data_IF_242880368618
#
_entry.id   IF_242880368618
#
_cell.length_a   1.000
_cell.length_b   1.000
_cell.length_c   1.000
_cell.angle_alpha   90.00
_cell.angle_beta   90.00
_cell.angle_gamma   90.00
#
_symmetry.space_group_name_H-M   'P 1'
#
loop_
_entity.id
_entity.type
_entity.pdbx_description
1 polymer ?
#
# COMPACT_ATOMS: atom_id res chain seq x y z
N UNK A 1 -1.60 -9.44 27.89
CA UNK A 1 -0.33 -8.83 27.59
C UNK A 1 -0.11 -7.34 27.05
N UNK A 2 -1.17 -7.44 25.77
CA UNK A 2 -1.33 -6.05 25.53
C UNK A 2 -1.52 -4.49 26.72
N UNK A 3 -2.34 -4.94 27.97
CA UNK A 3 -2.96 -4.66 28.58
C UNK A 3 -1.20 -4.26 29.87
N UNK A 4 -0.62 -5.31 30.31
CA UNK A 4 0.42 -5.81 30.76
C UNK A 4 1.58 -4.72 30.33
N UNK A 5 1.94 -4.76 29.13
CA UNK A 5 2.72 -3.45 28.44
C UNK A 5 2.12 -1.92 28.90
N UNK A 6 0.71 -2.06 28.66
CA UNK A 6 0.70 -0.49 28.49
C UNK A 6 0.67 -0.05 30.00
N UNK A 7 0.35 -0.94 31.47
CA UNK A 7 0.92 -0.59 32.82
C UNK A 7 2.43 -0.40 33.33
N UNK A 8 3.77 -1.25 31.97
CA UNK A 8 4.80 -1.47 32.19
C UNK A 8 5.58 -0.11 31.11
N UNK A 9 4.45 0.41 30.30
CA UNK A 9 5.24 1.39 29.68
C UNK A 9 5.17 2.77 30.31
N UNK A 10 3.82 2.82 30.85
CA UNK A 10 3.36 4.17 32.06
C UNK A 10 4.55 4.29 32.66
N UNK A 11 5.25 3.52 33.36
CA UNK A 11 6.56 3.55 34.18
C UNK A 11 7.91 3.77 33.76
N UNK A 12 8.02 4.02 32.78
CA UNK A 12 9.61 3.63 31.70
C UNK A 12 9.81 4.87 31.34
N UNK A 13 10.84 5.48 30.71
CA UNK A 13 11.18 6.27 30.20
C UNK A 13 12.27 6.19 29.22
N UNK A 14 12.70 7.22 28.18
CA UNK A 14 13.48 7.40 27.80
C UNK A 14 13.17 6.49 26.35
N UNK A 15 14.60 5.37 25.92
CA UNK A 15 14.83 4.14 25.34
C UNK A 15 13.73 3.21 25.52
N UNK A 16 13.77 3.14 26.95
CA UNK A 16 12.87 1.63 27.34
C UNK A 16 11.69 2.11 27.08
N UNK A 17 10.72 3.43 27.50
CA UNK A 17 9.15 3.39 26.74
C UNK A 17 9.17 3.10 25.64
N UNK A 18 10.20 3.88 24.67
CA UNK A 18 10.24 3.87 23.24
C UNK A 18 10.32 2.38 22.69
N UNK A 19 10.85 1.41 22.92
CA UNK A 19 10.83 -0.18 23.12
C UNK A 19 9.59 -0.74 23.43
N UNK A 20 8.91 -0.58 24.53
CA UNK A 20 7.97 -0.86 24.96
C UNK A 20 6.63 -0.48 23.95
N UNK A 21 6.60 0.75 23.41
CA UNK A 21 5.83 1.51 22.70
C UNK A 21 5.50 1.08 21.58
N UNK A 22 6.95 0.54 20.76
CA UNK A 22 6.73 -0.88 19.52
C UNK A 22 6.51 -1.68 20.03
N UNK A 23 6.13 -2.18 20.82
CA UNK A 23 5.73 -3.45 21.61
C UNK A 23 4.27 -3.74 21.70
N UNK A 24 4.29 -2.58 22.22
CA UNK A 24 2.49 -2.11 22.90
C UNK A 24 1.51 -2.15 21.32
N UNK A 25 2.47 -1.25 20.76
CA UNK A 25 1.47 -1.11 19.27
C UNK A 25 1.38 -2.24 18.58
N UNK A 26 2.39 -3.05 18.21
CA UNK A 26 2.54 -4.50 17.40
C UNK A 26 1.18 -5.49 18.00
N UNK A 27 1.45 -5.66 19.40
CA UNK A 27 0.30 -6.48 20.57
C UNK A 27 -1.39 -6.15 20.24
N UNK A 28 -1.43 -4.73 20.51
CA UNK A 28 -2.43 -3.96 20.10
C UNK A 28 -3.55 -4.31 18.32
N UNK A 29 -2.34 -3.69 17.57
CA UNK A 29 -2.84 -3.91 16.23
C UNK A 29 -2.67 -5.90 15.76
N UNK A 30 -2.33 -6.92 16.44
CA UNK A 30 -1.92 -8.35 16.48
C UNK A 30 -3.45 -8.90 17.19
N UNK A 31 -3.92 -8.06 18.36
CA UNK A 31 -4.92 -8.65 18.80
C UNK A 31 -6.29 -8.21 18.02
N UNK A 32 -6.38 -6.88 17.98
CA UNK A 32 -7.40 -5.97 17.01
C UNK A 32 -7.46 -6.81 15.47
N UNK A 33 -6.94 -7.55 14.99
CA UNK A 33 -6.93 -7.95 13.82
C UNK A 33 -7.05 -9.57 13.60
N UNK A 34 -6.93 -10.33 15.05
CA UNK A 34 -7.52 -11.42 15.62
C UNK A 34 -8.75 -11.39 15.70
N UNK A 35 -9.18 -10.31 16.23
CA UNK A 35 -10.35 -10.26 17.21
C UNK A 35 -11.48 -10.38 15.90
N UNK A 36 -11.09 -9.32 15.08
CA UNK A 36 -11.90 -9.80 13.54
C UNK A 36 -11.56 -10.52 12.43
N UNK A 37 -10.95 -11.32 12.78
CA UNK A 37 -10.10 -12.44 11.67
C UNK A 37 -11.20 -13.05 10.98
N UNK A 38 -12.01 -13.31 11.45
CA UNK A 38 -13.55 -14.90 10.86
C UNK A 38 -14.04 -13.51 10.17
N UNK A 39 -14.40 -12.30 10.43
CA UNK A 39 -15.35 -11.37 9.10
C UNK A 39 -14.13 -10.74 8.10
N UNK A 40 -12.46 -10.67 8.48
CA UNK A 40 -11.89 -10.10 7.65
C UNK A 40 -11.80 -11.52 6.38
N UNK A 41 -11.72 -12.84 6.87
CA UNK A 41 -11.95 -13.81 6.08
C UNK A 41 -13.15 -14.16 5.41
N UNK A 42 -13.74 -13.93 5.95
CA UNK A 42 -15.39 -13.90 5.06
C UNK A 42 -15.39 -12.62 3.86
N UNK A 43 -14.89 -11.46 4.49
CA UNK A 43 -15.01 -10.72 3.38
C UNK A 43 -14.02 -10.64 1.84
N UNK A 44 -12.79 -11.31 2.58
CA UNK A 44 -11.69 -11.88 1.36
C UNK A 44 -12.57 -12.96 0.62
N UNK A 45 -13.02 -13.93 1.34
CA UNK A 45 -13.42 -15.03 0.31
C UNK A 45 -14.85 -14.71 -0.62
N UNK A 46 -15.52 -13.72 -0.05
CA UNK A 46 -17.07 -13.60 -0.60
C UNK A 46 -16.09 -12.01 -1.89
N UNK A 47 -15.05 -11.96 -1.92
CA UNK A 47 -14.30 -10.63 -2.57
C UNK A 47 -13.87 -11.62 -3.69
N UNK A 48 -13.37 -13.25 -3.47
CA UNK A 48 -12.34 -14.01 -4.34
C UNK A 48 -13.58 -14.39 -5.22
N UNK A 49 -15.33 -14.96 -4.82
CA UNK A 49 -15.82 -16.09 -5.44
C UNK A 49 -16.81 -14.84 -5.98
N UNK A 50 -17.15 -13.48 -5.98
CA UNK A 50 -18.04 -13.05 -6.29
C UNK A 50 -17.51 -12.52 -7.77
N UNK A 51 -18.60 -12.53 -8.89
CA UNK A 51 -18.72 -11.90 -9.82
C UNK A 51 -19.60 -10.90 -10.48
N UNK A 52 -19.03 -10.38 -10.99
CA UNK A 52 -19.87 -9.26 -12.19
C UNK A 52 -20.91 -9.57 -13.02
N UNK A 53 -21.88 -9.08 -13.89
CA UNK A 53 -22.23 -9.90 -15.40
C UNK A 53 -22.56 -7.95 -15.82
N UNK A 54 -22.09 -8.23 -17.38
CA UNK A 54 -21.89 -6.74 -18.07
C UNK A 54 -22.50 -8.10 -19.62
N UNK A 55 -23.12 -7.30 -20.15
CA UNK A 55 -23.21 -7.54 -21.50
C UNK A 55 -23.45 -9.09 -21.95
N UNK A 56 -24.30 -10.04 -20.65
CA UNK A 56 -23.62 -11.39 -21.05
C UNK A 56 -22.74 -12.26 -20.83
N UNK A 57 -21.47 -11.37 -20.23
CA UNK A 57 -20.08 -11.82 -19.59
C UNK A 57 -20.22 -11.75 -18.50
N UNK A 58 -19.62 -12.93 -17.81
CA UNK A 58 -19.36 -12.94 -16.26
C UNK A 58 -18.04 -12.59 -15.66
N UNK A 59 -17.32 -11.62 -15.20
CA UNK A 59 -16.24 -10.83 -14.79
C UNK A 59 -15.78 -11.13 -13.42
N UNK A 60 -14.61 -12.00 -12.72
CA UNK A 60 -14.54 -12.03 -11.77
C UNK A 60 -14.34 -10.46 -11.08
N UNK A 61 -14.73 -10.25 -9.58
CA UNK A 61 -14.98 -9.32 -9.38
C UNK A 61 -13.57 -8.54 -9.07
N UNK A 62 -12.37 -9.56 -8.77
CA UNK A 62 -10.89 -8.91 -8.84
C UNK A 62 -10.50 -7.76 -10.02
N UNK A 63 -10.78 -9.43 -11.71
CA UNK A 63 -10.94 -8.44 -12.72
C UNK A 63 -11.58 -7.27 -13.09
N UNK A 64 -12.41 -7.16 -12.32
CA UNK A 64 -13.17 -5.89 -13.62
C UNK A 64 -12.90 -4.95 -12.91
N UNK A 65 -12.16 -4.68 -11.66
CA UNK A 65 -11.64 -3.01 -11.31
C UNK A 65 -9.98 -2.78 -12.85
N UNK A 66 -9.28 -4.19 -13.29
CA UNK A 66 -8.23 -4.29 -13.71
C UNK A 66 -9.05 -3.71 -15.15
N UNK A 67 -9.86 -4.22 -15.12
CA UNK A 67 -10.58 -4.39 -16.89
C UNK A 67 -11.02 -2.94 -16.72
N UNK A 68 -12.17 -2.22 -15.71
CA UNK A 68 -12.38 -1.00 -15.78
C UNK A 68 -11.32 0.16 -15.83
N UNK A 69 -10.43 0.31 -15.39
CA UNK A 69 -9.18 0.89 -15.49
C UNK A 69 -8.30 0.75 -16.61
N UNK A 70 -8.59 -0.12 -17.68
CA UNK A 70 -8.49 -0.11 -18.64
C UNK A 70 -9.14 0.12 -20.17
N UNK A 71 -10.51 0.19 -20.10
CA UNK A 71 -11.45 0.20 -20.98
C UNK A 71 -11.46 1.31 -21.21
N UNK A 72 -11.33 1.72 -22.57
CA UNK A 72 -11.03 2.87 -23.50
C UNK A 72 -12.55 3.86 -23.73
N UNK A 73 -13.78 2.98 -23.53
CA UNK A 73 -14.64 3.64 -23.55
C UNK A 73 -15.49 3.71 -22.40
N UNK A 74 -15.71 4.89 -22.10
CA UNK A 74 -16.47 5.80 -20.97
C UNK A 74 -17.71 5.41 -19.95
N UNK A 75 -18.56 5.00 -21.27
CA UNK A 75 -19.77 4.56 -20.89
C UNK A 75 -19.66 2.73 -20.01
N UNK A 76 -18.39 2.10 -21.24
CA UNK A 76 -18.35 0.30 -20.20
C UNK A 76 -17.75 0.76 -18.99
N UNK A 77 -16.64 1.61 -19.01
CA UNK A 77 -16.53 1.56 -17.67
C UNK A 77 -17.07 1.82 -16.41
N UNK A 78 -18.02 3.04 -16.72
CA UNK A 78 -18.94 3.26 -15.66
C UNK A 78 -20.06 1.97 -15.47
N UNK A 79 -20.48 1.23 -16.71
CA UNK A 79 -21.20 0.07 -16.51
C UNK A 79 -20.30 -0.87 -15.47
N UNK A 80 -18.55 -1.41 -15.61
CA UNK A 80 -17.81 -2.37 -14.97
C UNK A 80 -17.93 -1.52 -13.76
N UNK A 81 -17.79 -0.39 -13.23
CA UNK A 81 -18.06 0.43 -11.86
C UNK A 81 -19.20 0.28 -11.13
N UNK A 82 -20.58 0.45 -11.92
CA UNK A 82 -21.51 0.35 -11.07
C UNK A 82 -21.70 -1.07 -11.13
N UNK A 83 -21.76 -1.91 -11.66
CA UNK A 83 -22.01 -3.63 -12.12
C UNK A 83 -20.79 -4.35 -10.40
N UNK A 84 -19.76 -3.48 -10.01
CA UNK A 84 -18.47 -3.95 -9.07
C UNK A 84 -19.24 -3.02 -7.44
N UNK A 85 -19.60 -1.75 -7.45
CA UNK A 85 -20.77 -1.16 -6.34
C UNK A 85 -21.38 -1.96 -5.31
N UNK A 86 -22.82 -2.56 -6.70
CA UNK A 86 -23.56 -3.55 -6.32
C UNK A 86 -22.55 -4.91 -5.11
N UNK A 87 -21.82 -5.08 -5.54
CA UNK A 87 -21.09 -6.73 -4.52
C UNK A 87 -20.23 -5.75 -3.86
N UNK A 88 -19.95 -4.24 -3.75
CA UNK A 88 -19.26 -3.87 -2.88
C UNK A 88 -20.09 -3.20 -1.60
N UNK A 89 -21.37 -3.34 -1.83
CA UNK A 89 -22.23 -2.87 -0.66
C UNK A 89 -22.85 -3.83 0.06
N UNK A 90 -22.55 -5.57 -0.62
CA UNK A 90 -22.65 -6.58 0.12
C UNK A 90 -21.61 -6.93 1.18
N UNK A 91 -20.32 -6.73 0.45
CA UNK A 91 -18.85 -6.78 1.05
C UNK A 91 -18.75 -4.84 2.33
N UNK A 92 -19.27 -4.47 2.03
CA UNK A 92 -19.55 -3.01 2.85
C UNK A 92 -20.22 -3.34 4.40
N UNK A 93 -21.45 -4.70 4.43
CA UNK A 93 -21.74 -5.22 5.76
C UNK A 93 -20.80 -5.39 7.05
N UNK A 94 -20.13 -6.58 5.80
CA UNK A 94 -19.16 -7.08 6.72
C UNK A 94 -18.15 -6.21 7.23
N UNK A 95 -17.55 -5.40 6.61
CA UNK A 95 -16.83 -4.33 6.70
C UNK A 95 -17.22 -3.31 7.79
N UNK A 96 -18.90 -2.65 7.60
CA UNK A 96 -19.32 -2.30 9.09
C UNK A 96 -18.82 -2.81 10.31
N UNK A 97 -19.23 -4.17 10.11
CA UNK A 97 -19.38 -5.26 11.34
C UNK A 97 -18.11 -5.29 12.09
N UNK A 98 -17.01 -5.38 11.10
CA UNK A 98 -15.63 -5.46 11.45
C UNK A 98 -15.06 -4.23 12.32
N UNK A 99 -16.12 -2.78 11.53
CA UNK A 99 -15.36 -1.92 12.28
C UNK A 99 -15.98 -1.41 13.57
N UNK A 100 -16.95 -1.85 13.90
CA UNK A 100 -17.54 -1.44 14.83
C UNK A 100 -17.12 -2.51 16.05
N UNK A 101 -16.26 -4.07 15.93
CA UNK A 101 -16.39 -4.90 16.93
C UNK A 101 -14.74 -4.34 17.10
N UNK A 102 -13.68 -3.55 16.09
CA UNK A 102 -12.47 -3.15 16.47
C UNK A 102 -13.16 -1.65 17.17
N UNK A 103 -13.51 -0.98 17.39
CA UNK A 103 -14.36 0.23 18.04
C UNK A 103 -14.68 -0.29 19.65
N UNK A 104 -15.57 -1.51 19.62
CA UNK A 104 -15.68 -2.35 20.57
C UNK A 104 -14.86 -2.76 21.59
N UNK A 105 -13.75 -3.51 20.49
CA UNK A 105 -12.31 -3.86 21.46
C UNK A 105 -11.55 -3.34 22.13
N UNK A 106 -11.43 -1.93 21.16
CA UNK A 106 -11.10 -0.59 21.60
C UNK A 106 -10.95 -0.32 22.82
N UNK A 107 -12.39 -0.29 23.46
CA UNK A 107 -12.88 0.02 24.89
C UNK A 107 -12.32 -1.22 25.25
N UNK A 108 -13.08 -2.22 25.52
CA UNK A 108 -12.47 -3.20 26.02
C UNK A 108 -10.82 -3.33 26.48
N UNK A 109 -10.17 -2.85 25.56
CA UNK A 109 -8.44 -2.35 26.25
C UNK A 109 -8.49 -1.64 26.87
N UNK A 110 -9.60 -0.43 27.62
CA UNK A 110 -9.23 0.44 28.57
C UNK A 110 -9.22 1.88 27.75
N UNK A 111 -9.03 1.89 26.84
CA UNK A 111 -9.43 3.31 25.75
C UNK A 111 -10.44 4.27 25.55
N UNK A 112 -10.63 5.35 24.92
CA UNK A 112 -11.91 5.93 25.54
C UNK A 112 -12.53 5.73 23.88
N UNK A 113 -11.47 5.40 23.08
CA UNK A 113 -12.66 5.07 21.09
C UNK A 113 -11.23 3.99 20.60
N UNK A 114 -11.30 4.11 19.50
CA UNK A 114 -10.35 3.37 18.55
C UNK A 114 -9.03 4.32 17.88
N UNK A 115 -9.54 5.58 17.93
CA UNK A 115 -8.53 6.65 17.62
C UNK A 115 -7.39 6.59 18.93
N UNK A 116 -8.03 7.12 19.94
CA UNK A 116 -7.34 7.34 20.75
C UNK A 116 -6.41 6.16 20.98
N UNK A 117 -6.92 5.02 20.99
CA UNK A 117 -6.24 3.56 21.21
C UNK A 117 -4.82 3.63 20.33
N UNK A 118 -4.70 4.30 19.14
CA UNK A 118 -4.03 4.88 18.38
C UNK A 118 -3.07 5.73 17.89
N UNK A 119 -3.67 6.94 18.31
CA UNK A 119 -3.11 7.85 19.18
C UNK A 119 -1.80 7.69 19.82
N UNK A 120 -1.89 7.21 21.06
CA UNK A 120 -1.32 6.19 22.31
C UNK A 120 -0.51 5.72 21.77
N UNK A 121 -0.57 4.60 20.90
CA UNK A 121 0.10 3.55 20.61
C UNK A 121 1.00 3.85 19.53
N UNK A 122 0.76 5.06 18.34
CA UNK A 122 1.72 5.44 17.26
C UNK A 122 2.73 6.57 17.68
N UNK A 123 1.81 6.84 19.22
CA UNK A 123 2.61 8.20 19.82
C UNK A 123 2.34 9.75 18.32
N UNK A 124 1.32 9.94 17.89
CA UNK A 124 0.95 10.91 17.02
C UNK A 124 0.11 11.43 17.46
N UNK A 125 -0.16 12.80 17.65
CA UNK A 125 -0.71 13.43 18.06
C UNK A 125 -1.92 13.88 16.80
N UNK A 126 -2.90 13.34 16.63
CA UNK A 126 -4.14 13.16 15.66
C UNK A 126 -4.53 14.78 15.27
N UNK A 127 -4.91 16.08 16.53
CA UNK A 127 -5.47 17.17 16.16
C UNK A 127 -4.44 17.82 15.37
N UNK A 128 -2.87 17.90 16.19
CA UNK A 128 -1.69 18.21 15.35
C UNK A 128 -1.60 17.90 13.93
N UNK A 129 -1.36 16.52 13.67
CA UNK A 129 -1.86 16.30 12.10
C UNK A 129 -2.74 16.58 11.20
N UNK A 130 -3.95 16.50 11.83
CA UNK A 130 -4.92 17.25 11.27
C UNK A 130 -4.56 18.70 10.49
N UNK A 131 -4.54 19.47 11.62
CA UNK A 131 -4.07 21.06 11.46
C UNK A 131 -3.20 20.95 9.92
N UNK A 132 -1.72 20.62 10.79
CA UNK A 132 -0.54 19.95 9.28
C UNK A 132 -1.17 20.00 7.87
N UNK A 133 -2.46 19.01 8.37
CA UNK A 133 -3.05 18.35 6.86
C UNK A 133 -3.59 19.36 6.15
N UNK A 134 -4.43 20.45 7.00
CA UNK A 134 -5.37 21.36 6.33
C UNK A 134 -4.36 22.46 6.17
N UNK A 135 -3.50 22.56 6.39
CA UNK A 135 -2.30 23.62 6.00
C UNK A 135 -2.13 23.27 4.71
N UNK A 136 -1.16 22.17 4.42
CA UNK A 136 -0.90 21.04 3.63
C UNK A 136 -2.20 21.37 1.77
N UNK A 137 -2.88 20.56 2.74
CA UNK A 137 -4.24 20.75 1.18
C UNK A 137 -4.48 22.19 1.12
N UNK A 138 -4.58 23.09 2.15
CA UNK A 138 -5.03 24.74 1.38
C UNK A 138 -3.73 25.68 0.58
N UNK A 139 -2.35 24.70 1.09
CA UNK A 139 -1.04 25.49 -0.13
C UNK A 139 -1.00 24.16 -1.21
N UNK A 140 -2.28 23.29 -1.72
CA UNK A 140 -1.38 22.25 -3.02
C UNK A 140 -2.79 22.12 -3.54
N UNK A 141 -3.59 22.45 -2.79
CA UNK A 141 -5.02 22.56 -3.96
C UNK A 141 -5.31 22.75 -5.34
N UNK A 142 -4.88 24.07 -5.09
CA UNK A 142 -4.87 25.26 -6.55
C UNK A 142 -4.17 24.69 -7.73
N UNK A 143 -2.82 23.95 -7.16
CA UNK A 143 -2.13 23.03 -7.89
C UNK A 143 -2.43 21.77 -8.36
N UNK A 144 -3.10 21.33 -7.16
CA UNK A 144 -3.40 20.16 -7.44
C UNK A 144 -4.77 19.57 -8.96
N UNK A 145 -5.58 20.63 -8.53
CA UNK A 145 -6.94 20.86 -9.39
C UNK A 145 -6.73 21.20 -10.43
N UNK A 146 -6.22 22.35 -10.51
CA UNK A 146 -5.41 22.97 -12.10
C UNK A 146 -4.96 21.70 -12.72
N UNK A 147 -3.98 21.04 -12.33
CA UNK A 147 -3.35 19.57 -13.17
C UNK A 147 -4.11 18.58 -13.00
N UNK A 148 -4.67 18.49 -12.48
CA UNK A 148 -6.13 16.83 -12.75
C UNK A 148 -6.85 17.29 -14.03
N UNK A 149 -7.35 19.17 -13.78
CA UNK A 149 -8.48 19.51 -14.54
C UNK A 149 -8.15 18.82 -16.06
N UNK A 150 -6.73 19.57 -16.34
CA UNK A 150 -6.33 19.41 -17.37
C UNK A 150 -5.89 18.69 -18.14
N UNK A 151 -5.45 17.75 -17.25
CA UNK A 151 -4.86 16.19 -17.38
C UNK A 151 -6.05 15.09 -17.55
N UNK A 152 -7.21 15.20 -17.29
CA UNK A 152 -8.67 14.49 -17.25
C UNK A 152 -9.11 15.09 -18.61
N UNK A 153 -9.38 16.49 -19.02
CA UNK A 153 -9.81 17.70 -20.11
C UNK A 153 -8.79 16.14 -21.47
N UNK A 154 -7.62 16.48 -21.94
CA UNK A 154 -6.34 16.09 -22.16
C UNK A 154 -6.83 14.21 -22.49
N UNK A 155 -6.41 13.77 -21.41
CA UNK A 155 -6.66 12.20 -21.56
C UNK A 155 -7.43 11.42 -21.51
N UNK A 156 -8.68 11.93 -20.85
CA UNK A 156 -10.06 11.21 -20.58
C UNK A 156 -11.26 11.89 -21.37
N UNK A 157 -11.29 13.54 -21.36
CA UNK A 157 -12.15 14.05 -22.47
C UNK A 157 -13.36 14.56 -21.63
N UNK A 158 -13.01 14.62 -19.71
CA UNK A 158 -14.21 15.31 -18.97
C UNK A 158 -13.70 15.97 -17.63
N UNK A 159 -13.93 16.79 -18.09
CA UNK A 159 -13.91 17.94 -16.90
C UNK A 159 -13.81 17.21 -15.58
N UNK A 160 -12.79 18.03 -14.16
CA UNK A 160 -12.83 17.26 -13.01
C UNK A 160 -13.97 17.46 -12.25
N UNK A 161 -14.57 17.94 -12.33
CA UNK A 161 -16.04 18.09 -11.60
C UNK A 161 -17.55 17.36 -11.90
N UNK A 162 -16.90 16.81 -13.30
CA UNK A 162 -17.72 15.79 -14.10
C UNK A 162 -16.90 13.91 -13.75
N UNK A 163 -15.75 14.25 -13.50
CA UNK A 163 -15.48 13.55 -13.58
C UNK A 163 -15.77 11.92 -12.43
N UNK A 164 -15.69 10.67 -12.78
CA UNK A 164 -16.36 9.82 -11.42
C UNK A 164 -14.64 9.30 -11.54
N UNK A 165 -14.80 7.97 -10.39
CA UNK A 165 -13.41 7.48 -9.86
C UNK A 165 -13.33 6.45 -11.02
N UNK A 166 -13.91 6.08 -12.28
CA UNK A 166 -13.55 4.79 -13.01
C UNK A 166 -12.82 5.60 -14.11
N UNK A 167 -12.99 7.39 -14.36
CA UNK A 167 -12.63 8.07 -15.35
C UNK A 167 -10.95 8.40 -14.66
N UNK A 168 -10.95 8.57 -13.59
CA UNK A 168 -9.76 8.61 -12.40
C UNK A 168 -8.18 7.29 -12.76
N UNK A 169 -9.40 6.18 -12.16
CA UNK A 169 -8.33 5.26 -12.68
C UNK A 169 -8.10 4.69 -14.25
N UNK A 170 -9.25 5.19 -14.96
CA UNK A 170 -8.07 4.82 -16.00
C UNK A 170 -6.98 5.91 -16.49
N UNK A 171 -7.22 7.48 -16.40
CA UNK A 171 -6.19 8.42 -16.42
C UNK A 171 -4.86 7.52 -15.75
N UNK A 172 -5.07 6.94 -14.09
CA UNK A 172 -3.34 6.73 -13.65
C UNK A 172 -2.84 5.76 -14.27
N UNK A 173 -3.88 5.07 -14.79
CA UNK A 173 -3.58 3.06 -15.52
C UNK A 173 -2.16 3.84 -16.29
N UNK A 174 -2.74 4.78 -17.27
CA UNK A 174 -1.48 5.20 -17.93
C UNK A 174 -0.68 4.39 -19.44
N UNK A 175 -1.62 3.68 -19.59
CA UNK A 175 -1.63 2.67 -20.68
C UNK A 175 -0.75 3.38 -21.91
N UNK A 176 -0.64 4.75 -22.53
CA UNK A 176 0.11 5.24 -23.51
C UNK A 176 1.34 4.53 -23.25
N UNK A 177 2.23 4.59 -21.76
CA UNK A 177 3.14 4.29 -21.67
C UNK A 177 4.15 2.65 -21.55
N UNK A 178 2.63 2.03 -21.51
CA UNK A 178 2.96 0.68 -21.63
C UNK A 178 4.43 -0.12 -22.23
N UNK A 179 4.85 0.76 -23.56
CA UNK A 179 5.55 0.03 -24.74
C UNK A 179 6.78 0.69 -23.78
N UNK A 180 6.73 1.67 -22.97
CA UNK A 180 8.37 1.91 -22.33
C UNK A 180 8.72 1.31 -20.77
N UNK A 181 7.55 0.13 -20.13
CA UNK A 181 7.55 -0.30 -19.50
C UNK A 181 7.54 -2.18 -19.40
N UNK A 182 8.09 -2.54 -20.84
CA UNK A 182 7.94 -3.95 -20.71
C UNK A 182 8.52 -4.78 -19.76
N UNK A 183 8.05 -6.45 -19.66
CA UNK A 183 7.93 -6.83 -18.07
C UNK A 183 9.28 -7.54 -18.29
N UNK A 184 9.84 -7.94 -19.37
CA UNK A 184 11.18 -8.49 -19.61
C UNK A 184 12.12 -7.28 -18.47
N UNK A 185 11.97 -6.42 -18.72
CA UNK A 185 13.03 -5.11 -18.62
C UNK A 185 13.45 -4.86 -17.04
N UNK A 186 11.92 -4.93 -16.20
CA UNK A 186 11.40 -4.64 -15.17
C UNK A 186 13.01 -4.53 -13.92
N UNK A 187 12.98 -5.98 -13.95
CA UNK A 187 14.31 -6.68 -12.50
C UNK A 187 15.54 -5.89 -13.26
N UNK A 188 15.69 -6.33 -14.54
CA UNK A 188 16.74 -5.63 -14.92
C UNK A 188 17.26 -4.10 -14.84
N UNK A 189 16.24 -2.90 -15.18
CA UNK A 189 16.41 -1.44 -14.93
C UNK A 189 16.39 -1.15 -13.70
N UNK A 190 15.77 -2.16 -12.93
CA UNK A 190 15.86 -1.81 -11.31
C UNK A 190 17.20 -2.57 -10.53
N UNK A 191 18.56 -3.02 -11.11
CA UNK A 191 19.42 -3.72 -10.59
C UNK A 191 20.34 -2.53 -11.53
N UNK A 192 20.68 -2.03 -12.57
CA UNK A 192 21.16 -1.34 -13.09
C UNK A 192 20.65 0.14 -12.49
N UNK A 193 19.93 0.48 -12.37
CA UNK A 193 19.73 1.68 -11.17
C UNK A 193 20.08 1.90 -9.91
N UNK A 194 20.15 0.27 -9.25
CA UNK A 194 20.98 0.76 -7.94
C UNK A 194 22.28 0.30 -7.66
N UNK A 195 22.63 -0.72 -8.70
CA UNK A 195 24.30 -0.18 -9.35
C UNK A 195 24.87 1.38 -9.51
N UNK A 196 24.10 1.82 -10.32
CA UNK A 196 24.47 3.08 -10.15
C UNK A 196 24.73 3.95 -8.63
N UNK A 197 24.07 3.35 -7.93
CA UNK A 197 23.58 3.95 -6.56
C UNK A 197 24.92 3.56 -5.61
N UNK A 198 25.63 2.37 -6.60
CA UNK A 198 26.49 1.58 -5.33
C UNK A 198 26.24 -0.07 -4.77
N UNK A 199 24.46 0.24 -4.96
CA UNK A 199 24.07 -1.11 -4.25
C UNK A 199 24.07 -2.56 -5.51
N UNK A 200 24.49 -3.40 -5.52
CA UNK A 200 24.48 -4.55 -6.56
C UNK A 200 23.87 -5.88 -5.65
N UNK A 201 22.49 -5.93 -6.50
CA UNK A 201 21.85 -6.78 -6.09
C UNK A 201 22.44 -8.07 -6.05
N UNK A 202 22.71 -8.43 -7.11
CA UNK A 202 23.83 -9.60 -7.40
C UNK A 202 24.62 -9.86 -6.58
N UNK A 203 24.86 -9.30 -5.84
CA UNK A 203 26.15 -9.29 -4.60
C UNK A 203 25.34 -9.46 -3.20
N UNK A 204 23.94 -8.84 -3.17
CA UNK A 204 23.32 -9.21 -1.84
C UNK A 204 22.89 -9.98 -1.83
N UNK A 205 23.62 -11.41 -1.28
CA UNK A 205 23.02 -12.75 -0.86
C UNK A 205 22.00 -12.56 -0.07
N UNK A 206 21.42 -11.25 0.64
CA UNK A 206 20.51 -11.40 1.61
C UNK A 206 18.81 -11.14 1.13
N UNK A 207 19.29 -10.52 0.27
CA UNK A 207 18.22 -10.44 -0.46
C UNK A 207 17.79 -11.28 -2.34
N UNK A 208 16.94 -11.96 -1.89
CA UNK A 208 16.50 -13.07 -2.65
C UNK A 208 15.11 -12.48 -3.71
N UNK A 209 15.53 -12.71 -4.85
CA UNK A 209 14.24 -11.93 -5.67
C UNK A 209 13.37 -13.28 -6.05
N UNK A 210 12.34 -13.21 -5.90
CA UNK A 210 11.22 -14.17 -6.51
C UNK A 210 10.34 -14.18 -8.03
N UNK A 211 11.04 -13.99 -9.23
CA UNK A 211 10.31 -13.96 -10.00
C UNK A 211 9.22 -14.93 -11.00
N UNK A 212 9.14 -16.25 -10.55
CA UNK A 212 8.83 -17.47 -10.41
C UNK A 212 7.59 -17.69 -10.41
N UNK A 213 6.88 -17.64 -11.92
CA UNK A 213 5.66 -17.59 -12.33
C UNK A 213 4.99 -18.90 -11.89
N UNK A 214 3.52 -18.45 -11.03
CA UNK A 214 3.26 -20.30 -10.03
C UNK A 214 1.53 -19.72 -10.41
N UNK A 215 0.53 -20.75 -10.57
CA UNK A 215 -0.53 -19.80 -10.86
C UNK A 215 -1.22 -19.62 -9.90
N UNK A 216 -0.73 -19.58 -8.80
CA UNK A 216 -1.78 -18.91 -7.59
C UNK A 216 -1.06 -17.83 -6.96
N UNK A 217 0.32 -17.32 -7.94
CA UNK A 217 1.17 -16.21 -7.21
C UNK A 217 0.14 -15.12 -7.54
N UNK A 218 0.29 -14.32 -6.62
CA UNK A 218 0.19 -12.78 -6.49
C UNK A 218 0.47 -11.74 -7.91
N UNK A 219 -0.31 -11.46 -8.25
CA UNK A 219 0.23 -10.29 -9.20
C UNK A 219 1.20 -9.09 -8.61
N UNK A 220 0.67 -8.64 -7.38
CA UNK A 220 1.35 -7.44 -6.25
C UNK A 220 2.52 -7.86 -5.99
N UNK A 221 3.29 -6.90 -6.18
CA UNK A 221 4.56 -7.03 -5.82
C UNK A 221 4.69 -7.22 -4.50
N UNK A 222 5.96 -7.35 -3.34
CA UNK A 222 5.66 -7.26 -2.04
C UNK A 222 6.89 -7.72 -1.70
N UNK A 223 7.80 -7.07 -0.47
CA UNK A 223 9.13 -7.18 -0.05
C UNK A 223 8.66 -7.98 1.45
N UNK A 224 9.17 -8.84 1.81
CA UNK A 224 8.98 -10.19 2.96
C UNK A 224 10.67 -10.29 3.58
N UNK A 225 10.45 -9.25 4.68
CA UNK A 225 11.59 -9.21 5.44
C UNK A 225 11.72 -10.39 6.22
N UNK A 226 12.00 -11.91 6.08
CA UNK A 226 11.73 -12.95 6.90
C UNK A 226 12.82 -13.12 7.94
N UNK A 227 14.19 -12.51 7.87
CA UNK A 227 15.18 -12.27 9.04
C UNK A 227 15.91 -11.14 8.74
N UNK A 228 15.84 -10.14 9.19
CA UNK A 228 16.57 -8.91 9.53
C UNK A 228 17.41 -8.71 9.51
N UNK A 229 18.58 -8.45 8.80
CA UNK A 229 18.87 -8.03 7.82
C UNK A 229 19.14 -9.31 6.59
N UNK A 230 19.53 -10.24 7.35
CA UNK A 230 20.14 -11.90 6.30
C UNK A 230 19.21 -12.34 5.82
N UNK A 231 17.62 -12.50 5.58
CA UNK A 231 17.00 -12.73 4.85
C UNK A 231 15.50 -11.63 4.35
N UNK A 232 15.44 -11.75 3.26
CA UNK A 232 14.39 -10.49 2.40
C UNK A 232 14.39 -10.90 1.21
N UNK A 233 13.31 -11.26 0.76
CA UNK A 233 12.32 -11.61 -0.30
C UNK A 233 11.78 -10.61 -1.25
N UNK A 234 12.18 -9.85 -2.32
CA UNK A 234 11.50 -9.05 -3.05
C UNK A 234 10.71 -10.03 -4.10
N UNK A 235 9.16 -9.89 -4.22
CA UNK A 235 8.72 -10.75 -4.84
C UNK A 235 7.90 -10.17 -5.86
N UNK A 236 8.42 -10.55 -7.05
CA UNK A 236 7.13 -10.09 -8.22
C UNK A 236 6.64 -10.87 -9.01
N UNK A 237 5.37 -10.61 -10.15
CA UNK A 237 5.39 -11.20 -11.12
C UNK A 237 5.17 -10.03 -12.19
N UNK A 238 5.99 -9.66 -12.82
CA UNK A 238 6.34 -8.83 -14.02
C UNK A 238 5.08 -8.80 -15.01
N UNK A 239 4.26 -7.91 -14.96
CA UNK A 239 3.15 -7.59 -15.88
C UNK A 239 3.81 -6.70 -17.01
N UNK A 240 4.13 -5.83 -16.39
CA UNK A 240 4.79 -4.39 -17.59
C UNK A 240 3.59 -3.09 -17.50
N UNK A 241 4.26 -2.26 -17.92
CA UNK A 241 3.54 -0.99 -17.72
C UNK A 241 4.25 -0.22 -16.24
N UNK A 242 4.50 1.37 -16.47
CA UNK A 242 4.19 2.09 -15.19
C UNK A 242 3.84 1.68 -13.34
N UNK A 243 3.15 1.27 -13.60
CA UNK A 243 2.35 0.77 -12.57
C UNK A 243 3.10 -0.65 -11.63
N UNK A 244 3.72 -1.44 -12.62
CA UNK A 244 4.15 -2.75 -12.23
C UNK A 244 5.98 -1.88 -12.16
N UNK A 245 6.47 -1.43 -12.54
CA UNK A 245 7.49 -0.72 -12.65
C UNK A 245 8.00 0.05 -10.74
N UNK A 246 6.73 0.62 -10.81
CA UNK A 246 6.75 1.94 -9.35
C UNK A 246 6.33 0.55 -8.30
N UNK A 247 5.45 -0.09 -8.46
CA UNK A 247 5.41 -1.05 -7.11
C UNK A 247 6.85 -1.97 -7.60
N UNK A 248 7.45 -2.24 -8.33
CA UNK A 248 8.69 -2.92 -8.30
C UNK A 248 9.76 -2.11 -7.01
N UNK A 249 9.65 -1.33 -7.85
CA UNK A 249 11.30 0.06 -7.44
C UNK A 249 10.53 0.50 -5.69
N UNK A 250 9.13 0.66 -5.40
CA UNK A 250 9.17 0.90 -3.96
C UNK A 250 9.07 -0.56 -3.24
N UNK A 251 8.99 -1.42 -3.38
CA UNK A 251 8.85 -2.53 -2.78
C UNK A 251 10.64 -3.53 -2.54
N UNK A 252 11.57 -2.60 -3.69
CA UNK A 252 12.96 -3.22 -3.69
C UNK A 252 13.61 -2.03 -2.76
N UNK A 253 12.61 -0.54 -2.59
CA UNK A 253 13.36 0.16 -1.62
C UNK A 253 12.84 -0.44 0.41
N UNK A 254 11.67 -1.15 0.29
CA UNK A 254 11.83 -1.62 1.33
C UNK A 254 13.25 -2.82 1.98
N UNK A 255 13.28 -3.55 0.61
CA UNK A 255 13.70 -4.53 0.83
C UNK A 255 15.66 -4.07 0.42
N UNK A 256 15.98 -3.01 0.19
CA UNK A 256 17.44 -2.46 0.32
C UNK A 256 17.37 -1.98 2.19
N UNK A 257 16.31 -1.44 2.45
CA UNK A 257 16.11 -0.95 4.06
C UNK A 257 16.37 -1.88 5.18
N UNK A 258 15.48 -3.18 4.41
CA UNK A 258 15.55 -3.95 5.56
C UNK A 258 17.21 -4.68 5.03
N UNK A 259 17.61 -5.15 4.20
CA UNK A 259 18.59 -5.86 3.68
C UNK A 259 20.34 -5.06 4.43
N UNK A 260 20.02 -3.69 4.71
CA UNK A 260 21.36 -2.86 4.91
C UNK A 260 21.23 -2.68 6.65
N UNK A 261 19.95 -2.97 7.40
CA UNK A 261 19.50 -2.70 8.72
C UNK A 261 21.06 -3.27 9.70
N UNK A 262 21.59 -3.17 10.56
CA UNK A 262 22.68 -3.23 11.54
C UNK A 262 21.94 -4.83 12.22
N UNK A 263 22.94 -5.80 12.20
CA UNK A 263 22.33 -7.13 12.81
C UNK A 263 22.02 -6.98 14.25
N UNK A 264 23.31 -6.08 14.88
CA UNK A 264 23.31 -5.75 16.42
C UNK A 264 21.60 -4.98 16.72
N UNK A 265 21.38 -4.27 15.87
CA UNK A 265 20.07 -3.15 16.02
C UNK A 265 18.88 -3.88 16.66
N UNK A 266 18.32 -3.36 17.53
CA UNK A 266 17.41 -4.16 18.73
C UNK A 266 16.41 -4.34 18.02
N UNK A 267 15.32 -5.78 18.27
CA UNK A 267 14.30 -6.18 17.63
C UNK A 267 13.45 -5.45 17.06
N UNK A 268 13.16 -4.28 18.14
CA UNK A 268 12.03 -3.47 18.15
C UNK A 268 12.28 -2.30 17.21
N UNK A 269 13.57 -1.97 16.85
CA UNK A 269 13.72 -1.53 15.51
C UNK A 269 13.60 -2.19 14.28
N UNK A 270 14.75 -3.05 14.50
CA UNK A 270 14.69 -3.57 13.33
C UNK A 270 13.28 -4.31 12.27
N UNK A 271 12.10 -4.50 13.48
CA UNK A 271 10.86 -5.22 13.20
C UNK A 271 9.91 -4.25 13.14
N UNK A 272 9.23 -3.50 13.94
CA UNK A 272 8.76 -2.47 14.89
C UNK A 272 8.53 -1.13 14.82
N UNK A 273 10.02 -0.22 14.30
CA UNK A 273 10.34 0.97 14.22
C UNK A 273 9.18 1.41 13.69
N UNK A 274 9.64 2.94 13.43
CA UNK A 274 8.41 3.85 12.66
C UNK A 274 8.85 3.04 11.14
N UNK A 275 6.96 3.51 10.65
CA UNK A 275 6.58 2.84 9.17
C UNK A 275 7.17 3.25 7.75
N UNK A 276 7.07 5.00 8.67
CA UNK A 276 7.36 6.07 7.57
C UNK A 276 9.00 5.80 7.23
N UNK A 277 9.72 4.99 7.91
CA UNK A 277 11.17 5.00 7.68
C UNK A 277 11.61 4.36 6.64
N UNK A 278 10.81 3.58 6.34
CA UNK A 278 10.19 2.17 5.84
C UNK A 278 10.05 2.57 4.40
N UNK A 279 8.89 3.39 4.79
CA UNK A 279 7.85 3.93 3.41
C UNK A 279 8.86 5.63 2.38
N UNK A 280 9.62 5.57 3.27
CA UNK A 280 10.64 6.86 2.66
C UNK A 280 11.88 6.28 1.71
N UNK A 281 12.16 4.90 2.09
CA UNK A 281 13.35 4.24 1.46
C UNK A 281 12.69 3.69 -0.22
N UNK A 282 11.11 3.46 -0.15
CA UNK A 282 10.10 3.25 -0.87
C UNK A 282 10.03 4.22 -1.74
N UNK A 283 9.71 4.80 -1.51
CA UNK A 283 9.16 6.73 -2.16
C UNK A 283 10.49 6.83 -2.76
N UNK A 284 11.74 7.10 -2.36
CA UNK A 284 12.96 7.18 -2.95
C UNK A 284 13.05 6.56 -4.29
N UNK A 285 12.88 4.93 -4.14
CA UNK A 285 13.34 4.58 -5.66
C UNK A 285 11.94 5.15 -6.60
N UNK A 286 10.55 4.51 -5.53
CA UNK A 286 9.37 4.27 -6.61
C UNK A 286 9.43 6.07 -7.57
N UNK A 287 9.88 6.81 -6.85
CA UNK A 287 9.84 8.43 -7.47
C UNK A 287 10.73 8.97 -8.43
N UNK A 288 11.86 7.94 -8.76
CA UNK A 288 12.91 8.25 -9.41
C UNK A 288 12.18 7.80 -11.25
N UNK A 289 11.03 7.16 -11.27
CA UNK A 289 9.84 7.09 -12.61
C UNK A 289 9.14 8.19 -12.74
N UNK A 290 9.41 9.03 -11.85
CA UNK A 290 9.15 10.84 -12.36
C UNK A 290 9.82 11.77 -12.40
N UNK A 291 11.04 11.34 -12.24
CA UNK A 291 12.28 11.77 -12.73
C UNK A 291 12.47 12.13 -14.39
N UNK A 292 12.73 13.13 -15.13
CA UNK A 292 12.90 13.57 -15.91
C UNK A 292 13.82 12.82 -16.76
N UNK A 293 15.13 13.22 -15.71
CA UNK A 293 16.67 12.88 -16.38
C UNK A 293 17.14 11.56 -16.24
N UNK A 294 16.22 10.28 -15.05
CA UNK A 294 16.15 9.27 -14.80
C UNK A 294 15.40 8.66 -16.28
N UNK A 295 14.09 9.16 -17.06
CA UNK A 295 13.36 8.55 -18.16
C UNK A 295 14.39 8.48 -18.98
N UNK A 296 15.24 9.83 -19.30
CA UNK A 296 15.90 9.74 -20.09
C UNK A 296 17.24 9.01 -20.95
N UNK A 297 17.32 8.08 -19.78
CA UNK A 297 18.31 7.53 -19.75
C UNK A 297 18.53 6.10 -20.89
#
# INVERSE_FOLDING_TARGET
>A
LVLALKEKREHAKGEEERKLRHLQRFFASRYLVNTVKELTEKADTMESKETIRLNGETIPFRQAAVRGASEPKREKRSQIHEARNEVIDKINVLSLARTEKLHETSKELGYANYATLFETVRGIDFRQLEKLMQDFIAKTESTYVNRMENALLDKVGVGLDDAEIHDVAFFLRAREFDEYFPKEGAVRTLSKMLAGLGFCLEEQKNIMIDMEERPTKSPRAFCSAIRIPQEVKLVILPQGGQDDYASLFHEAGHAEHCACMSPELAVEYKRLGDDSVSETFAYLLEYLLTDENWLNQ
#
